data_IF_336098645395
#
_entry.id   IF_336098645395
#
_cell.length_a   1.000
_cell.length_b   1.000
_cell.length_c   1.000
_cell.angle_alpha   90.00
_cell.angle_beta   90.00
_cell.angle_gamma   90.00
#
_symmetry.space_group_name_H-M   'P 1'
#
loop_
_entity.id
_entity.type
_entity.pdbx_description
1 polymer ?
#
# COMPACT_ATOMS: atom_id res chain seq x y z
N UNK A 1 58.17 20.16 -11.05
CA UNK A 1 56.41 19.80 -10.65
C UNK A 1 56.16 18.62 -12.05
N UNK A 2 55.84 17.06 -11.50
CA UNK A 2 55.86 16.06 -11.41
C UNK A 2 53.99 15.92 -13.56
N UNK A 3 54.21 15.83 -14.28
CA UNK A 3 53.56 15.63 -14.82
C UNK A 3 52.10 14.74 -14.33
N UNK A 4 51.81 13.75 -13.34
CA UNK A 4 51.18 13.08 -12.62
C UNK A 4 50.47 14.65 -11.61
N UNK A 5 51.17 15.64 -11.19
CA UNK A 5 50.11 16.93 -10.05
C UNK A 5 49.94 17.54 -11.14
N UNK A 6 50.30 17.87 -12.66
CA UNK A 6 49.46 18.79 -13.21
C UNK A 6 47.99 18.40 -13.89
N UNK A 7 48.27 16.51 -14.19
CA UNK A 7 47.19 15.92 -14.59
C UNK A 7 46.23 15.44 -13.28
N UNK A 8 46.11 15.63 -12.07
CA UNK A 8 45.10 15.08 -11.12
C UNK A 8 44.72 16.88 -11.26
N UNK A 9 45.43 18.17 -10.69
CA UNK A 9 44.90 19.12 -10.54
C UNK A 9 44.14 19.10 -11.97
N UNK A 10 44.49 19.26 -13.05
CA UNK A 10 43.27 19.64 -14.49
C UNK A 10 41.92 18.62 -14.27
N UNK A 11 42.20 17.35 -13.83
CA UNK A 11 41.32 16.28 -13.45
C UNK A 11 40.26 16.90 -12.18
N UNK A 12 40.67 17.42 -11.15
CA UNK A 12 39.76 17.81 -10.39
C UNK A 12 39.33 19.34 -10.83
N UNK A 13 40.13 19.85 -11.32
CA UNK A 13 39.21 21.36 -12.11
C UNK A 13 37.85 20.79 -12.92
N UNK A 14 38.17 19.97 -13.70
CA UNK A 14 36.87 19.44 -14.53
C UNK A 14 36.32 19.00 -13.79
N UNK A 15 36.41 18.03 -12.85
CA UNK A 15 35.22 17.60 -11.74
C UNK A 15 34.79 18.76 -11.31
N UNK A 16 35.49 19.77 -10.89
CA UNK A 16 34.76 20.95 -9.93
C UNK A 16 33.82 21.39 -10.98
N UNK A 17 34.22 22.14 -12.01
CA UNK A 17 33.30 22.42 -13.08
C UNK A 17 31.71 21.62 -13.56
N UNK A 18 31.64 20.45 -13.87
CA UNK A 18 31.22 19.29 -14.05
C UNK A 18 29.84 19.46 -12.99
N UNK A 19 30.33 19.35 -11.36
CA UNK A 19 29.78 19.30 -10.31
C UNK A 19 28.95 20.78 -10.22
N UNK A 20 29.94 21.93 -10.43
CA UNK A 20 28.94 23.11 -10.27
C UNK A 20 27.37 23.00 -11.53
N UNK A 21 28.12 22.37 -12.77
CA UNK A 21 27.22 23.10 -13.93
C UNK A 21 25.85 21.52 -13.60
N UNK A 22 26.43 20.21 -12.83
CA UNK A 22 25.28 19.27 -12.24
C UNK A 22 24.13 19.63 -11.42
N UNK A 23 24.58 20.82 -10.33
CA UNK A 23 24.15 21.17 -9.62
C UNK A 23 23.60 22.80 -9.91
N UNK A 24 23.93 23.33 -10.55
CA UNK A 24 23.42 24.62 -11.70
C UNK A 24 21.63 24.26 -12.32
N UNK A 25 22.53 22.80 -13.57
CA UNK A 25 21.22 21.64 -13.77
C UNK A 25 20.44 21.51 -13.34
N UNK A 26 20.00 20.64 -11.96
CA UNK A 26 19.34 20.04 -10.98
C UNK A 26 18.46 21.09 -10.44
N UNK A 27 19.02 22.64 -10.40
CA UNK A 27 18.52 23.47 -9.64
C UNK A 27 17.47 24.45 -10.49
N UNK A 28 17.72 24.31 -11.82
CA UNK A 28 17.28 24.73 -12.87
C UNK A 28 15.91 23.89 -13.13
N UNK A 29 16.43 22.56 -13.30
CA UNK A 29 14.69 21.49 -13.66
C UNK A 29 13.97 21.40 -12.11
N UNK A 30 14.33 21.76 -11.05
CA UNK A 30 13.89 21.74 -10.13
C UNK A 30 12.35 23.09 -10.45
N UNK A 31 13.48 24.53 -10.60
CA UNK A 31 12.57 25.57 -11.15
C UNK A 31 11.59 25.66 -12.22
N UNK A 32 12.35 25.03 -13.32
CA UNK A 32 11.39 24.59 -14.24
C UNK A 32 10.21 23.69 -13.85
N UNK A 33 10.10 22.85 -13.15
CA UNK A 33 8.97 22.13 -13.10
C UNK A 33 8.43 22.76 -11.63
N UNK A 34 8.98 23.56 -11.51
CA UNK A 34 7.54 24.35 -10.31
C UNK A 34 6.59 24.81 -11.06
N UNK A 35 7.23 25.63 -12.00
CA UNK A 35 6.15 26.65 -13.16
C UNK A 35 4.97 25.42 -14.04
N UNK A 36 5.37 24.29 -14.27
CA UNK A 36 4.39 23.71 -14.67
C UNK A 36 2.90 23.53 -14.18
N UNK A 37 1.91 24.08 -14.81
CA UNK A 37 0.36 24.30 -14.08
C UNK A 37 0.23 22.63 -13.56
N UNK A 38 -0.56 22.62 -12.76
CA UNK A 38 -0.73 21.49 -12.07
C UNK A 38 -1.42 20.46 -12.17
N UNK A 39 -2.35 20.76 -13.47
CA UNK A 39 -3.31 19.93 -14.21
C UNK A 39 -2.44 19.20 -15.45
N UNK A 40 -1.30 20.27 -15.74
CA UNK A 40 0.37 19.43 -16.77
C UNK A 40 1.03 18.45 -16.14
N UNK A 41 1.22 18.70 -14.90
CA UNK A 41 2.17 18.36 -13.73
C UNK A 41 1.62 16.84 -13.52
N UNK A 42 0.39 16.72 -13.20
CA UNK A 42 -0.57 15.25 -13.21
C UNK A 42 -0.35 14.45 -14.03
N UNK A 43 -0.19 15.05 -15.39
CA UNK A 43 -0.15 14.40 -16.99
C UNK A 43 1.08 13.28 -16.83
N UNK A 44 2.36 14.44 -16.42
CA UNK A 44 3.80 14.02 -16.52
C UNK A 44 4.18 13.23 -15.41
N UNK A 45 3.17 12.90 -14.14
CA UNK A 45 3.88 12.79 -13.05
C UNK A 45 3.51 10.92 -13.38
N UNK A 46 4.84 9.92 -13.26
CA UNK A 46 4.60 8.59 -13.47
C UNK A 46 4.42 8.32 -12.01
N UNK A 47 3.29 6.98 -11.67
CA UNK A 47 2.72 6.63 -10.33
C UNK A 47 4.21 6.48 -9.42
N UNK A 48 5.16 6.02 -9.63
CA UNK A 48 6.37 5.77 -9.23
C UNK A 48 6.71 7.07 -8.57
N UNK A 49 6.58 8.13 -8.78
CA UNK A 49 7.09 9.61 -8.18
C UNK A 49 6.17 9.71 -6.85
N UNK A 50 4.78 9.15 -6.96
CA UNK A 50 3.87 9.65 -5.70
C UNK A 50 3.83 8.08 -4.98
N UNK A 51 4.62 7.18 -4.78
CA UNK A 51 5.10 6.16 -3.87
C UNK A 51 5.97 6.37 -3.82
N UNK A 52 6.24 6.42 -2.61
CA UNK A 52 7.34 7.13 -1.89
C UNK A 52 8.03 6.07 -0.69
N UNK A 53 9.68 6.00 -0.89
CA UNK A 53 9.97 4.85 0.36
C UNK A 53 9.55 5.85 2.01
N UNK A 54 8.41 5.06 2.49
CA UNK A 54 8.60 5.51 3.86
C UNK A 54 10.13 5.29 4.64
N UNK A 55 9.97 5.62 5.93
CA UNK A 55 11.17 5.55 6.85
C UNK A 55 11.14 4.81 7.60
N UNK A 56 9.95 4.67 8.12
CA UNK A 56 9.23 4.20 9.24
C UNK A 56 8.87 2.87 9.36
N UNK A 57 7.91 2.64 7.77
CA UNK A 57 6.98 2.25 6.89
C UNK A 57 7.42 1.36 5.59
N UNK A 58 7.75 0.56 5.48
CA UNK A 58 8.28 0.16 4.25
C UNK A 58 8.19 1.46 2.99
N UNK A 59 7.06 2.09 2.34
CA UNK A 59 6.56 2.74 1.70
C UNK A 59 5.13 3.21 1.76
N UNK A 60 4.95 4.54 1.09
CA UNK A 60 3.48 4.97 1.61
C UNK A 60 3.31 6.36 0.20
N UNK A 61 2.28 6.73 0.02
CA UNK A 61 1.98 8.30 -0.72
C UNK A 61 2.74 9.31 -0.17
N UNK A 62 3.06 10.05 -1.57
CA UNK A 62 3.28 11.30 -1.08
C UNK A 62 2.46 12.18 -0.79
N UNK A 63 2.00 13.23 0.43
CA UNK A 63 1.66 14.35 1.26
C UNK A 63 1.10 15.13 -0.17
N UNK A 64 -0.38 15.67 0.06
CA UNK A 64 -0.39 17.02 -0.93
C UNK A 64 -0.10 16.56 -2.34
N UNK A 65 -0.65 15.62 -2.87
CA UNK A 65 -0.10 14.92 -4.24
C UNK A 65 -1.56 14.89 -5.15
N UNK A 66 -1.22 15.06 -6.34
CA UNK A 66 -2.33 14.87 -7.63
C UNK A 66 -2.08 14.19 -8.65
N UNK A 67 -2.24 13.22 -9.16
CA UNK A 67 -2.13 11.61 -9.92
C UNK A 67 -2.59 11.70 -10.82
N UNK A 68 -2.56 11.11 -12.04
CA UNK A 68 -3.41 9.33 -12.66
C UNK A 68 -2.55 8.36 -12.07
N UNK A 69 -3.25 7.06 -12.20
CA UNK A 69 -2.88 6.08 -12.04
C UNK A 69 -3.72 4.92 -13.49
N UNK A 70 -2.60 3.79 -13.19
CA UNK A 70 -3.51 2.93 -14.42
C UNK A 70 -3.60 1.84 -13.81
N UNK A 71 -4.95 1.55 -13.74
CA UNK A 71 -5.00 -0.14 -13.26
C UNK A 71 -5.89 -1.16 -14.15
N UNK A 72 -5.19 -2.17 -15.06
CA UNK A 72 -5.10 -2.64 -16.22
C UNK A 72 -6.09 -1.78 -17.18
N UNK A 73 -7.13 -1.27 -17.89
CA UNK A 73 -7.38 -0.07 -18.60
C UNK A 73 -8.17 1.01 -18.20
N UNK A 74 -8.13 0.90 -16.32
CA UNK A 74 -9.13 1.84 -15.56
C UNK A 74 -7.67 3.17 -15.08
N UNK A 75 -7.66 3.96 -16.05
CA UNK A 75 -7.54 5.51 -15.69
C UNK A 75 -8.03 6.44 -14.90
N UNK A 76 -7.28 6.59 -13.70
CA UNK A 76 -8.25 7.00 -12.22
C UNK A 76 -7.31 8.17 -11.73
N UNK A 77 -7.73 9.23 -10.77
CA UNK A 77 -7.40 10.09 -10.18
C UNK A 77 -7.17 9.99 -8.78
N UNK A 78 -6.10 10.05 -8.72
CA UNK A 78 -5.97 9.79 -6.69
C UNK A 78 -5.37 11.20 -6.57
N UNK A 79 -5.88 11.75 -5.50
CA UNK A 79 -5.76 12.98 -4.46
C UNK A 79 -4.73 12.71 -3.49
N UNK A 80 -3.96 13.12 -2.39
CA UNK A 80 -3.39 12.48 -1.26
C UNK A 80 -3.88 13.71 -0.27
N UNK A 81 -4.09 13.25 0.80
CA UNK A 81 -4.39 14.52 1.73
C UNK A 81 -2.92 14.96 2.26
N UNK A 82 -2.88 16.27 3.63
CA UNK A 82 -1.84 16.39 4.15
C UNK A 82 -0.58 15.13 5.17
N UNK A 83 -1.62 14.45 5.31
CA UNK A 83 -0.48 12.85 5.76
C UNK A 83 -0.09 12.33 4.59
N UNK A 84 -0.52 12.56 3.59
CA UNK A 84 -0.23 11.32 2.35
C UNK A 84 -1.27 10.07 1.97
N UNK A 85 -2.67 10.19 2.57
CA UNK A 85 -3.51 9.08 2.84
C UNK A 85 -4.43 9.74 1.42
N UNK A 86 -4.92 8.41 0.51
CA UNK A 86 -5.73 8.74 -0.56
C UNK A 86 -6.91 9.37 0.43
N UNK A 87 -7.48 10.37 -0.65
CA UNK A 87 -8.76 11.26 -0.41
C UNK A 87 -9.31 11.78 -1.54
N UNK A 88 -10.44 12.49 -1.16
CA UNK A 88 -11.02 12.89 -2.88
C UNK A 88 -10.45 14.34 -3.32
N UNK A 89 -9.67 15.06 -2.21
CA UNK A 89 -8.80 16.48 -2.81
C UNK A 89 -7.33 16.37 -1.93
N UNK A 90 -6.67 17.11 -2.42
CA UNK A 90 -5.79 17.74 -1.99
C UNK A 90 -5.79 18.50 -0.43
N UNK A 91 -6.03 18.05 0.56
CA UNK A 91 -6.59 19.06 2.00
C UNK A 91 -5.97 18.96 2.99
N UNK A 92 -5.59 19.70 3.91
CA UNK A 92 -5.68 19.28 5.33
C UNK A 92 -6.13 18.73 6.06
N UNK A 93 -5.30 18.20 6.89
CA UNK A 93 -6.55 16.53 7.61
C UNK A 93 -6.80 17.66 8.90
N UNK A 94 -7.98 18.29 8.92
CA UNK A 94 -8.40 18.54 10.59
C UNK A 94 -8.80 17.46 11.25
N UNK A 95 -8.42 16.93 12.30
CA UNK A 95 -8.80 16.06 13.70
C UNK A 95 -10.21 16.48 14.40
N UNK A 96 -10.97 15.86 14.42
CA UNK A 96 -12.59 16.31 14.65
C UNK A 96 -12.24 15.68 16.14
N UNK A 97 -13.32 15.05 16.60
CA UNK A 97 -14.11 14.03 17.98
C UNK A 97 -13.61 12.87 18.06
N UNK A 98 -13.94 12.32 16.48
CA UNK A 98 -13.75 11.15 16.49
C UNK A 98 -12.91 10.75 15.14
N UNK A 99 -11.94 10.40 15.12
CA UNK A 99 -10.77 10.11 13.86
C UNK A 99 -10.92 8.80 13.52
N UNK A 100 -11.23 8.24 12.66
CA UNK A 100 -10.94 6.81 12.67
C UNK A 100 -10.52 6.65 10.91
N UNK A 101 -9.23 5.79 11.18
CA UNK A 101 -8.35 5.31 10.27
C UNK A 101 -9.01 3.98 9.90
N UNK A 102 -9.24 3.98 8.11
CA UNK A 102 -8.80 3.11 7.34
C UNK A 102 -7.34 2.24 7.06
N UNK A 103 -7.20 0.74 7.47
CA UNK A 103 -5.60 0.87 6.68
C UNK A 103 -5.99 -0.63 6.36
N UNK A 104 -5.05 -0.64 5.18
CA UNK A 104 -4.98 -2.09 4.54
C UNK A 104 -4.03 -2.32 3.30
N UNK A 105 -3.98 -2.89 2.33
CA UNK A 105 -3.39 -2.86 1.34
C UNK A 105 -3.94 -2.16 -0.20
N UNK A 106 -4.32 -2.91 -0.95
CA UNK A 106 -4.81 -2.25 -2.62
C UNK A 106 -6.16 -2.52 -2.46
N UNK A 107 -7.04 -2.83 -1.42
CA UNK A 107 -8.26 -3.05 -1.19
C UNK A 107 -8.85 -1.46 -0.79
N UNK A 108 -8.09 -1.69 0.40
CA UNK A 108 -8.10 -0.81 0.97
C UNK A 108 -7.88 1.04 0.48
N UNK A 109 -6.69 0.50 -0.29
CA UNK A 109 -6.48 1.48 -1.25
C UNK A 109 -7.70 2.41 -2.28
N UNK A 110 -8.29 1.47 -2.50
CA UNK A 110 -9.29 0.90 -4.09
C UNK A 110 -7.81 1.35 -5.22
N UNK A 111 -7.47 0.61 -5.59
CA UNK A 111 -7.03 0.45 -6.62
C UNK A 111 -7.78 0.33 -8.14
N UNK A 112 -7.83 1.39 -8.97
CA UNK A 112 -8.36 1.21 -10.38
C UNK A 112 -9.82 2.51 -10.03
N UNK A 113 -9.80 2.98 -8.92
CA UNK A 113 -10.91 3.71 -8.52
C UNK A 113 -10.74 4.81 -7.56
N UNK A 114 -11.15 6.19 -8.42
CA UNK A 114 -11.40 7.30 -7.11
C UNK A 114 -11.84 6.83 -6.09
N UNK A 115 -11.13 7.63 -5.19
CA UNK A 115 -11.45 8.19 -3.90
C UNK A 115 -12.67 7.92 -3.48
N UNK A 116 -14.00 8.62 -4.22
CA UNK A 116 -15.40 9.00 -3.76
C UNK A 116 -16.04 7.16 -4.05
N UNK A 117 -15.51 6.26 -5.21
CA UNK A 117 -16.11 5.73 -5.35
C UNK A 117 -15.54 4.28 -4.59
N UNK A 118 -14.30 4.60 -4.04
CA UNK A 118 -13.81 3.15 -2.82
C UNK A 118 -14.69 2.74 -2.00
N UNK A 119 -14.87 1.60 -1.16
CA UNK A 119 -15.59 1.42 -0.39
C UNK A 119 -15.21 2.69 1.23
N UNK A 120 -14.32 2.67 1.73
CA UNK A 120 -13.66 4.02 2.80
C UNK A 120 -14.56 5.28 2.12
N UNK A 121 -14.58 5.77 0.81
CA UNK A 121 -15.19 6.88 0.70
C UNK A 121 -16.41 6.81 0.44
N UNK A 122 -17.20 5.60 -0.08
CA UNK A 122 -18.42 5.63 0.49
C UNK A 122 -19.00 5.40 1.74
N UNK A 123 -18.39 4.65 2.49
CA UNK A 123 -18.41 4.82 4.19
C UNK A 123 -18.22 6.57 4.41
N UNK A 124 -16.99 6.73 3.90
CA UNK A 124 -17.60 8.32 4.74
C UNK A 124 -18.52 9.20 4.60
N UNK A 125 -19.24 8.82 3.12
CA UNK A 125 -20.07 9.77 2.85
C UNK A 125 -21.37 9.51 3.38
N UNK A 126 -21.80 8.09 3.87
CA UNK A 126 -22.77 7.56 4.42
C UNK A 126 -22.41 8.25 5.66
N UNK A 127 -21.37 7.79 6.61
CA UNK A 127 -21.17 8.22 8.11
C UNK A 127 -21.26 9.75 8.20
N UNK A 128 -20.76 10.60 7.24
CA UNK A 128 -21.00 12.27 7.16
C UNK A 128 -22.26 12.94 7.01
N UNK A 129 -23.44 11.62 6.78
CA UNK A 129 -24.75 12.35 6.85
C UNK A 129 -25.36 12.30 8.33
N UNK A 130 -24.85 11.59 9.15
CA UNK A 130 -25.19 11.28 10.29
C UNK A 130 -24.48 12.12 11.84
N UNK A 131 -23.41 12.37 11.45
CA UNK A 131 -22.24 12.61 12.34
C UNK A 131 -21.30 13.89 11.60
N UNK A 132 -21.26 15.09 12.24
CA UNK A 132 -21.25 16.33 11.45
C UNK A 132 -19.34 15.86 12.00
N UNK A 133 -19.02 15.68 13.46
CA UNK A 133 -17.81 16.02 13.84
C UNK A 133 -17.01 14.99 13.67
N UNK A 134 -16.62 14.31 13.17
CA UNK A 134 -15.95 12.88 12.56
C UNK A 134 -15.00 13.48 11.10
N UNK A 135 -13.83 12.79 11.40
CA UNK A 135 -13.02 12.29 10.01
C UNK A 135 -12.44 10.81 10.00
N UNK A 136 -12.79 10.68 8.33
CA UNK A 136 -12.35 9.75 8.12
C UNK A 136 -11.10 9.79 7.20
N UNK A 137 -9.84 8.73 7.59
CA UNK A 137 -9.17 8.51 6.90
C UNK A 137 -8.42 6.94 6.07
N UNK A 138 -7.95 7.54 4.76
CA UNK A 138 -8.10 6.12 3.83
C UNK A 138 -6.50 6.03 4.35
N UNK A 139 -5.60 5.30 4.96
CA UNK A 139 -4.32 4.91 4.88
C UNK A 139 -4.07 3.51 4.33
N UNK A 140 -4.91 3.08 3.63
CA UNK A 140 -4.10 1.82 3.13
C UNK A 140 -3.37 1.95 1.68
N UNK A 141 -2.44 1.30 1.34
CA UNK A 141 -1.67 1.37 0.24
C UNK A 141 -1.19 0.10 -0.69
N UNK A 142 -1.08 -0.03 -1.81
CA UNK A 142 -0.39 -1.74 -2.35
C UNK A 142 0.48 -2.00 -2.19
N UNK A 143 0.28 -3.60 -1.55
CA UNK A 143 1.54 -4.05 -1.17
C UNK A 143 1.65 -4.16 0.07
N UNK A 144 0.74 -3.19 0.71
CA UNK A 144 0.53 -3.23 2.77
C UNK A 144 0.34 -4.76 3.27
N UNK A 145 0.96 -5.26 4.06
CA UNK A 145 0.47 -6.39 4.56
C UNK A 145 0.13 -6.52 6.51
N UNK A 146 0.40 -7.00 7.15
CA UNK A 146 -0.01 -7.14 8.57
C UNK A 146 1.18 -6.00 9.22
N UNK A 147 2.52 -6.81 8.61
CA UNK A 147 3.79 -6.15 9.14
C UNK A 147 4.07 -4.76 8.69
N UNK A 148 3.43 -4.24 7.85
CA UNK A 148 3.13 -2.26 7.69
C UNK A 148 2.14 -2.23 8.34
N UNK A 149 1.19 -2.80 8.70
CA UNK A 149 0.07 -2.14 9.25
C UNK A 149 0.57 -1.86 10.58
N UNK A 150 1.23 -2.49 11.66
CA UNK A 150 1.66 -2.52 12.85
C UNK A 150 2.90 -1.42 12.93
N UNK A 151 3.34 -1.24 11.95
CA UNK A 151 4.99 -0.32 12.14
C UNK A 151 4.26 0.60 11.31
N UNK A 152 3.07 0.95 11.02
CA UNK A 152 2.32 2.41 10.43
C UNK A 152 1.88 2.71 11.47
N UNK A 153 1.08 1.95 12.18
CA UNK A 153 0.04 2.44 12.95
C UNK A 153 0.45 2.83 14.21
N UNK A 154 2.13 1.73 14.68
CA UNK A 154 2.94 2.48 15.79
C UNK A 154 3.56 4.05 15.71
N UNK A 155 3.86 3.84 14.30
CA UNK A 155 4.41 5.64 13.73
C UNK A 155 3.50 6.66 13.93
N UNK A 156 2.47 6.14 13.02
CA UNK A 156 0.88 7.53 13.53
C UNK A 156 0.52 7.75 15.10
N UNK A 157 0.28 6.72 15.41
CA UNK A 157 0.04 6.79 17.56
C UNK A 157 1.16 6.98 18.00
N UNK A 158 2.56 6.51 18.03
CA UNK A 158 3.31 6.44 18.98
C UNK A 158 4.26 7.74 18.66
N UNK A 159 4.86 8.18 17.20
CA UNK A 159 5.69 9.01 16.93
C UNK A 159 5.31 10.70 16.68
N UNK A 160 3.83 10.26 15.89
CA UNK A 160 3.30 11.60 15.79
C UNK A 160 2.09 12.07 16.42
N UNK A 161 1.81 11.38 17.65
CA UNK A 161 0.54 11.59 18.33
C UNK A 161 -0.46 11.87 17.73
N UNK A 162 -0.81 11.34 16.62
CA UNK A 162 -2.32 10.94 15.88
C UNK A 162 -3.49 10.82 17.03
N UNK A 163 -4.49 11.78 17.15
CA UNK A 163 -6.15 11.68 17.54
C UNK A 163 -6.72 10.79 17.06
N UNK A 164 -6.58 9.12 16.94
CA UNK A 164 -7.05 8.47 16.24
C UNK A 164 -7.70 8.18 17.51
N UNK A 165 -8.81 7.55 17.22
CA UNK A 165 -10.42 7.29 17.86
C UNK A 165 -10.50 5.50 17.60
N UNK A 166 -10.99 5.19 16.29
CA UNK A 166 -10.89 3.99 15.76
C UNK A 166 -10.31 3.61 14.56
N UNK A 167 -9.83 2.26 14.83
CA UNK A 167 -9.17 2.15 13.24
C UNK A 167 -9.80 0.51 12.77
N UNK A 168 -10.03 0.35 11.72
CA UNK A 168 -10.62 -0.34 10.82
C UNK A 168 -9.42 -0.90 9.93
N UNK A 169 -8.86 -2.83 10.15
CA UNK A 169 -7.93 -2.84 9.29
C UNK A 169 -8.43 -4.35 8.40
N UNK A 170 -8.24 -3.83 7.10
CA UNK A 170 -8.79 -4.74 6.41
C UNK A 170 -7.51 -5.57 6.24
N UNK A 171 -7.41 -6.89 6.19
CA UNK A 171 -6.83 -8.10 5.86
C UNK A 171 -6.82 -9.42 5.03
N UNK A 172 -6.24 -9.52 4.32
CA UNK A 172 -6.28 -10.15 2.72
C UNK A 172 -5.68 -11.19 2.75
N UNK A 173 -5.31 -12.28 2.43
CA UNK A 173 -5.19 -13.68 2.09
C UNK A 173 -3.16 -13.42 1.75
N UNK A 174 -3.63 -12.45 1.06
CA UNK A 174 -2.31 -12.42 0.02
C UNK A 174 -1.40 -11.36 1.03
N UNK A 175 -1.90 -10.48 2.09
CA UNK A 175 -0.91 -10.07 3.18
C UNK A 175 -0.17 -11.28 4.10
N UNK A 176 -0.78 -11.99 4.32
CA UNK A 176 -0.32 -13.46 4.92
C UNK A 176 1.09 -13.99 4.02
N UNK A 177 1.28 -13.71 2.61
CA UNK A 177 2.19 -14.34 2.11
C UNK A 177 2.99 -13.29 2.15
N UNK A 178 2.58 -11.77 1.57
CA UNK A 178 3.39 -10.80 1.74
C UNK A 178 4.13 -10.60 3.27
N UNK A 179 3.48 -10.46 4.38
CA UNK A 179 4.44 -11.03 5.65
C UNK A 179 5.76 -11.97 6.07
N UNK A 180 5.56 -13.21 4.93
CA UNK A 180 6.41 -14.05 4.99
C UNK A 180 7.78 -13.77 3.88
N UNK A 181 7.05 -13.72 2.92
CA UNK A 181 8.32 -13.34 1.55
C UNK A 181 8.97 -12.01 1.55
N UNK A 182 8.05 -11.25 1.64
CA UNK A 182 8.68 -10.00 1.56
C UNK A 182 8.81 -8.50 2.63
N UNK A 183 8.37 -8.97 3.79
CA UNK A 183 8.37 -7.79 4.90
C UNK A 183 8.60 -8.89 6.10
N UNK A 184 9.17 -9.88 6.41
CA UNK A 184 9.47 -10.77 7.94
C UNK A 184 10.52 -9.66 8.29
N UNK A 185 11.22 -8.95 8.04
CA UNK A 185 12.12 -7.82 8.75
C UNK A 185 11.49 -6.95 8.79
N UNK A 186 9.96 -6.33 8.37
CA UNK A 186 9.71 -5.02 8.54
C UNK A 186 8.68 -5.16 10.19
N UNK A 187 8.01 -5.58 10.87
CA UNK A 187 7.44 -5.43 11.97
C UNK A 187 8.19 -4.77 13.05
N UNK A 188 8.70 -5.74 13.89
CA UNK A 188 9.53 -5.36 14.69
C UNK A 188 10.44 -4.66 14.60
N UNK A 189 11.62 -5.07 13.63
CA UNK A 189 12.64 -4.29 13.41
C UNK A 189 12.72 -3.04 12.50
N UNK A 190 11.72 -2.56 12.17
CA UNK A 190 11.07 -1.13 12.07
C UNK A 190 10.57 -0.52 13.05
N UNK A 191 10.01 -1.02 14.50
CA UNK A 191 9.45 -0.44 15.49
C UNK A 191 10.86 -0.27 16.31
N UNK A 192 11.46 -1.75 16.74
CA UNK A 192 12.60 -1.32 17.35
C UNK A 192 14.13 -0.76 17.11
N UNK A 193 14.66 -1.30 15.65
CA UNK A 193 15.65 -0.36 14.89
C UNK A 193 15.48 0.63 14.97
N UNK A 194 16.39 1.66 15.22
CA UNK A 194 16.35 2.57 14.98
C UNK A 194 17.08 2.83 13.25
N UNK A 195 16.07 3.30 12.86
CA UNK A 195 16.24 3.06 11.54
C UNK A 195 17.52 4.30 11.34
N UNK A 196 18.63 3.60 9.89
CA UNK A 196 19.96 4.13 10.07
C UNK A 196 19.75 5.72 9.82
N UNK A 197 19.92 6.69 10.98
CA UNK A 197 19.64 8.11 10.75
C UNK A 197 20.64 8.67 9.70
N UNK A 198 21.56 8.10 9.16
CA UNK A 198 22.36 7.70 8.33
C UNK A 198 21.93 8.32 6.88
N UNK A 199 20.58 7.76 6.62
CA UNK A 199 20.11 6.98 5.42
C UNK A 199 19.10 8.14 5.18
N UNK A 200 18.09 8.59 6.64
CA UNK A 200 17.15 9.37 6.64
C UNK A 200 17.54 10.79 5.36
N UNK A 201 18.38 11.55 5.62
CA UNK A 201 18.60 12.21 4.69
C UNK A 201 18.78 11.96 3.24
N UNK A 202 19.09 11.06 3.15
CA UNK A 202 19.41 10.55 1.72
C UNK A 202 18.32 10.33 1.41
N UNK A 203 16.93 9.52 1.78
CA UNK A 203 16.18 9.41 1.41
C UNK A 203 15.19 10.64 1.25
N UNK A 204 15.30 11.39 1.90
CA UNK A 204 14.49 12.82 2.03
C UNK A 204 14.76 13.71 0.43
N UNK A 205 16.41 13.39 0.32
CA UNK A 205 16.66 14.34 -0.97
C UNK A 205 16.64 13.14 -2.09
N UNK A 206 16.38 12.06 -2.13
CA UNK A 206 15.94 11.07 -3.12
C UNK A 206 14.33 11.25 -3.20
N UNK A 207 13.56 11.45 -2.71
CA UNK A 207 12.43 11.78 -2.50
C UNK A 207 11.58 12.57 -3.27
N UNK A 208 12.62 13.81 -2.32
CA UNK A 208 12.40 15.38 -2.86
C UNK A 208 12.64 15.47 -4.55
N UNK A 209 13.84 14.90 -5.05
CA UNK A 209 13.95 14.60 -6.44
C UNK A 209 12.84 14.04 -6.94
N UNK A 210 12.47 12.82 -7.00
CA UNK A 210 11.71 12.11 -7.25
C UNK A 210 10.23 12.73 -7.72
N UNK A 211 9.89 13.76 -6.81
CA UNK A 211 9.05 14.88 -6.85
C UNK A 211 8.66 15.92 -7.09
N UNK A 212 9.82 16.24 -7.64
CA UNK A 212 10.36 17.81 -8.18
C UNK A 212 11.28 18.29 -8.77
N UNK A 213 11.55 17.23 -10.11
CA UNK A 213 11.72 17.52 -11.15
C UNK A 213 11.78 16.68 -12.31
N UNK A 214 11.50 17.49 -13.45
CA UNK A 214 11.13 16.75 -14.75
C UNK A 214 11.83 15.86 -15.14
N UNK A 215 13.41 15.83 -15.46
CA UNK A 215 14.07 15.05 -15.87
C UNK A 215 13.77 13.72 -15.00
N UNK A 216 13.68 13.50 -13.95
CA UNK A 216 13.31 12.15 -13.66
C UNK A 216 11.65 11.86 -14.25
N UNK A 217 10.90 12.41 -14.28
CA UNK A 217 9.74 12.04 -14.86
C UNK A 217 10.16 11.50 -16.10
N UNK A 218 10.67 12.16 -17.12
CA UNK A 218 11.12 12.01 -18.28
C UNK A 218 11.85 10.16 -17.99
N UNK A 219 12.87 10.42 -17.78
CA UNK A 219 13.67 9.09 -17.44
C UNK A 219 12.88 7.68 -17.13
N UNK A 220 12.35 7.82 -16.12
CA UNK A 220 11.42 7.13 -15.44
C UNK A 220 10.40 6.56 -16.89
N UNK A 221 10.15 6.94 -17.85
CA UNK A 221 8.95 6.59 -18.61
C UNK A 221 9.92 6.03 -19.57
N UNK A 222 11.06 6.31 -19.87
CA UNK A 222 12.16 5.99 -20.77
C UNK A 222 12.75 4.80 -20.49
N UNK A 223 13.10 4.74 -19.21
CA UNK A 223 14.24 3.27 -19.06
C UNK A 223 13.26 2.35 -18.49
N UNK A 224 13.81 1.08 -18.56
CA UNK A 224 13.00 -0.04 -17.97
C UNK A 224 12.77 -0.24 -16.58
N UNK A 225 12.12 -0.57 -15.90
CA UNK A 225 12.10 -0.45 -14.43
C UNK A 225 13.56 -0.83 -13.96
N UNK A 226 13.98 -1.74 -13.88
CA UNK A 226 15.11 -2.69 -13.56
C UNK A 226 16.81 -1.32 -13.53
N UNK A 227 16.43 -0.90 -14.07
CA UNK A 227 18.03 -0.05 -14.39
C UNK A 227 18.31 1.31 -13.53
N UNK A 228 17.09 1.89 -13.15
CA UNK A 228 17.42 3.06 -12.24
C UNK A 228 17.58 2.56 -10.88
N UNK A 229 16.66 1.65 -10.51
CA UNK A 229 17.22 0.98 -9.08
C UNK A 229 18.51 0.18 -8.69
N UNK A 230 18.92 -0.48 -10.30
CA UNK A 230 20.12 -0.99 -10.24
C UNK A 230 21.16 -0.55 -9.89
N UNK A 231 21.28 0.94 -10.77
CA UNK A 231 22.46 1.67 -10.74
C UNK A 231 22.62 2.34 -9.25
N UNK A 232 21.03 2.91 -8.54
CA UNK A 232 21.22 3.36 -7.13
C UNK A 232 21.56 2.50 -5.94
N UNK A 233 21.28 1.11 -6.55
CA UNK A 233 21.93 0.08 -5.67
C UNK A 233 23.51 -0.22 -5.73
N UNK A 234 23.97 -0.27 -6.90
CA UNK A 234 25.70 -0.49 -7.09
C UNK A 234 26.46 0.94 -6.71
N UNK A 235 25.54 1.66 -6.88
CA UNK A 235 26.56 3.40 -6.21
C UNK A 235 26.34 3.82 -4.48
N UNK A 236 25.71 2.38 -3.72
CA UNK A 236 25.50 3.02 -2.36
C UNK A 236 25.80 1.89 -1.40
N UNK A 237 25.81 0.65 -2.20
CA UNK A 237 26.38 -0.81 -1.46
C UNK A 237 25.31 -1.25 -0.47
N UNK A 238 23.76 -0.43 0.02
CA UNK A 238 23.19 -0.79 0.91
C UNK A 238 22.41 -2.54 0.88
N UNK A 239 22.60 -3.23 2.30
CA UNK A 239 22.80 -4.37 2.11
C UNK A 239 20.93 -4.78 1.66
N UNK A 240 20.31 -3.73 1.89
CA UNK A 240 19.04 -4.26 1.88
C UNK A 240 18.17 -4.65 0.61
N UNK A 241 17.82 -5.84 1.06
CA UNK A 241 17.22 -6.51 0.01
C UNK A 241 16.10 -5.96 -0.61
N UNK A 242 15.88 -5.35 -1.52
CA UNK A 242 15.03 -4.60 -2.10
C UNK A 242 14.72 -5.84 -3.14
N UNK A 243 14.11 -7.07 -2.95
CA UNK A 243 14.32 -7.57 -3.50
C UNK A 243 12.93 -7.22 -4.17
N UNK A 244 12.71 -7.10 -5.94
CA UNK A 244 12.29 -7.12 -6.44
C UNK A 244 10.88 -6.98 -6.69
N UNK A 245 10.62 -5.44 -6.47
CA UNK A 245 9.11 -5.23 -6.88
C UNK A 245 8.37 -5.68 -7.94
N UNK A 246 8.26 -6.79 -8.31
CA UNK A 246 7.94 -7.30 -9.47
C UNK A 246 7.21 -6.45 -10.49
N UNK A 247 7.19 -5.51 -11.33
CA UNK A 247 6.26 -5.08 -12.53
C UNK A 247 5.97 -5.60 -13.06
N UNK A 248 5.94 -7.18 -12.70
CA UNK A 248 4.87 -7.87 -14.04
C UNK A 248 3.80 -8.18 -13.85
N UNK A 249 3.51 -7.14 -12.73
CA UNK A 249 1.58 -7.16 -12.30
C UNK A 249 0.99 -6.64 -13.18
N UNK A 250 1.30 -5.45 -14.20
CA UNK A 250 1.25 -4.80 -14.74
C UNK A 250 0.82 -5.50 -16.61
N UNK A 251 0.94 -6.40 -16.69
CA UNK A 251 1.39 -7.47 -17.48
C UNK A 251 0.26 -8.75 -17.63
N UNK A 252 -0.51 -8.80 -16.81
CA UNK A 252 -1.91 -9.75 -16.43
C UNK A 252 -3.16 -8.97 -17.31
N UNK A 253 -3.09 -8.17 -17.84
CA UNK A 253 -4.34 -7.84 -18.75
C UNK A 253 -4.73 -8.10 -20.13
N UNK A 254 -4.50 -8.98 -20.98
CA UNK A 254 -4.89 -9.47 -22.38
C UNK A 254 -4.96 -11.20 -22.15
N UNK A 255 -5.96 -11.62 -21.74
CA UNK A 255 -6.59 -12.73 -22.20
C UNK A 255 -8.19 -12.38 -21.80
N UNK A 256 -9.06 -13.25 -22.80
CA UNK A 256 -10.07 -13.13 -23.63
C UNK A 256 -10.98 -13.79 -22.58
N UNK A 257 -11.96 -13.73 -22.43
CA UNK A 257 -13.91 -13.94 -21.84
C UNK A 257 -13.95 -14.99 -21.61
N UNK A 258 -13.34 -16.79 -21.82
CA UNK A 258 -14.64 -17.49 -21.53
C UNK A 258 -15.03 -18.22 -20.57
N UNK A 259 -13.58 -19.17 -19.57
CA UNK A 259 -13.71 -19.87 -18.58
C UNK A 259 -12.96 -19.35 -17.32
N UNK A 260 -13.38 -20.15 -16.07
CA UNK A 260 -12.71 -19.64 -14.77
C UNK A 260 -11.23 -20.26 -15.12
N UNK A 261 -11.23 -21.46 -15.92
CA UNK A 261 -9.29 -22.45 -15.77
C UNK A 261 -8.75 -21.25 -16.30
N UNK A 262 -9.10 -20.27 -17.15
CA UNK A 262 -8.08 -19.03 -17.77
C UNK A 262 -7.79 -17.87 -16.38
N UNK A 263 -8.26 -17.62 -15.76
CA UNK A 263 -7.85 -16.77 -15.01
C UNK A 263 -6.60 -16.78 -14.34
N UNK A 264 -5.94 -16.20 -14.64
CA UNK A 264 -4.49 -16.07 -14.07
C UNK A 264 -4.36 -16.16 -13.02
N UNK A 265 -4.95 -15.17 -11.82
CA UNK A 265 -4.64 -14.86 -10.51
C UNK A 265 -4.85 -16.40 -9.67
N UNK A 266 -6.02 -17.01 -10.55
CA UNK A 266 -6.21 -18.46 -9.49
C UNK A 266 -5.21 -19.41 -9.38
N UNK A 267 -4.44 -19.19 -9.86
CA UNK A 267 -2.91 -20.16 -9.43
C UNK A 267 -1.54 -19.49 -9.05
N UNK A 268 -1.71 -18.33 -8.74
CA UNK A 268 -1.19 -17.61 -8.44
C UNK A 268 -0.39 -17.95 -7.00
N UNK A 269 1.01 -17.97 -7.00
CA UNK A 269 1.47 -18.43 -5.50
C UNK A 269 1.05 -17.66 -4.31
N UNK A 270 0.97 -16.45 -4.41
CA UNK A 270 0.24 -15.72 -2.69
C UNK A 270 -0.75 -16.74 -2.03
N UNK A 271 -1.58 -17.38 -2.99
CA UNK A 271 -2.45 -18.49 -2.37
C UNK A 271 -1.85 -20.02 -2.18
N UNK A 272 -1.24 -20.34 -2.49
CA UNK A 272 -0.97 -21.74 -2.80
C UNK A 272 -0.83 -22.48 -1.26
N UNK A 273 -0.80 -21.55 -0.09
CA UNK A 273 -0.75 -21.94 1.47
C UNK A 273 -2.20 -22.89 1.39
N UNK A 274 -3.64 -22.10 0.68
CA UNK A 274 -4.62 -22.34 1.00
C UNK A 274 -5.04 -23.77 0.34
N UNK A 275 -4.05 -24.14 -0.53
CA UNK A 275 -4.48 -25.34 -1.50
C UNK A 275 -3.36 -26.39 -1.73
N UNK A 276 -2.69 -26.18 -1.13
CA UNK A 276 -1.24 -27.41 -0.63
C UNK A 276 -0.77 -27.60 -0.11
N UNK A 277 -1.29 -28.97 0.14
CA UNK A 277 -0.58 -29.40 2.08
C UNK A 277 0.95 -28.88 2.15
N UNK A 278 1.54 -29.36 1.03
CA UNK A 278 2.90 -29.03 1.11
C UNK A 278 3.68 -27.37 0.99
N UNK A 279 2.81 -26.51 1.05
CA UNK A 279 2.90 -24.91 1.11
C UNK A 279 2.65 -24.45 2.27
N UNK A 280 1.35 -25.12 3.05
CA UNK A 280 0.79 -25.30 4.14
C UNK A 280 1.68 -25.81 4.80
N UNK A 281 2.69 -26.50 4.98
CA UNK A 281 3.57 -27.12 5.94
C UNK A 281 5.09 -26.39 5.77
N UNK A 282 5.27 -26.16 4.58
CA UNK A 282 6.59 -25.65 4.64
C UNK A 282 6.90 -23.80 5.01
N UNK A 283 5.49 -23.15 4.75
CA UNK A 283 5.80 -21.89 4.99
C UNK A 283 4.53 -21.24 5.49
N UNK A 284 3.23 -21.52 4.88
CA UNK A 284 1.25 -20.82 5.02
C UNK A 284 1.68 -21.20 6.69
N UNK A 285 1.43 -21.71 7.40
CA UNK A 285 1.33 -22.09 9.12
C UNK A 285 2.31 -21.17 9.89
N UNK A 286 3.06 -20.85 9.20
CA UNK A 286 4.67 -19.75 9.52
C UNK A 286 4.27 -18.34 9.42
N UNK A 287 3.64 -18.09 8.01
CA UNK A 287 2.89 -17.07 7.64
C UNK A 287 1.86 -16.86 8.24
N UNK A 288 0.83 -17.37 8.65
CA UNK A 288 0.12 -17.02 9.71
C UNK A 288 0.02 -16.87 10.93
N UNK A 289 1.44 -17.08 11.50
CA UNK A 289 1.41 -17.09 12.90
C UNK A 289 1.92 -15.94 13.02
N UNK A 290 3.04 -15.41 12.07
CA UNK A 290 3.65 -13.89 11.37
C UNK A 290 2.30 -13.22 11.23
N UNK A 291 1.76 -13.21 10.72
CA UNK A 291 0.47 -12.28 10.71
C UNK A 291 -0.61 -11.68 11.92
N UNK A 292 -0.80 -13.04 12.31
CA UNK A 292 -1.22 -13.09 13.77
C UNK A 292 -0.36 -12.41 15.15
N UNK A 293 0.75 -12.93 14.92
CA UNK A 293 1.79 -11.77 15.73
C UNK A 293 1.70 -10.34 15.89
N UNK A 294 1.72 -10.12 14.54
CA UNK A 294 1.69 -8.51 14.08
C UNK A 294 -0.06 -8.41 14.44
N UNK A 295 -0.82 -8.82 14.24
CA UNK A 295 -2.26 -8.20 14.67
C UNK A 295 -2.18 -8.33 16.32
N UNK A 296 -1.76 -9.41 16.93
CA UNK A 296 -2.27 -9.03 18.38
C UNK A 296 -0.91 -7.71 19.55
N UNK A 297 0.03 -7.41 18.24
CA UNK A 297 0.96 -6.50 18.67
C UNK A 297 0.13 -4.92 18.53
N UNK A 298 -0.50 -4.70 17.33
CA UNK A 298 -1.98 -3.92 17.05
C UNK A 298 -2.89 -3.91 18.37
N UNK A 299 -3.28 -4.95 18.57
CA UNK A 299 -4.24 -4.96 19.44
C UNK A 299 -3.80 -4.46 20.50
N UNK A 300 -2.86 -5.02 21.26
CA UNK A 300 -2.28 -3.93 22.67
C UNK A 300 -1.30 -2.87 22.44
N UNK A 301 -1.55 -2.34 21.49
CA UNK A 301 -0.88 -1.23 21.41
C UNK A 301 -2.66 -0.07 21.45
N UNK A 302 -4.10 -0.53 20.65
CA UNK A 302 -5.03 -0.14 20.65
C UNK A 302 -5.15 -0.17 22.20
N UNK A 303 -5.38 -1.14 22.44
CA UNK A 303 -5.80 -1.18 24.50
C UNK A 303 -5.25 -0.46 25.36
N UNK A 304 -4.00 -0.03 24.86
CA UNK A 304 -3.46 0.85 25.96
C UNK A 304 -3.27 2.74 25.37
N UNK A 305 -4.41 2.75 24.56
CA UNK A 305 -4.55 3.61 23.96
C UNK A 305 -5.80 3.94 23.86
N UNK A 306 -7.05 3.28 24.39
CA UNK A 306 -8.75 2.58 24.41
C UNK A 306 -8.92 3.06 23.12
N UNK A 307 -8.77 2.74 21.39
CA UNK A 307 -8.61 2.82 20.57
C UNK A 307 -9.59 1.88 20.09
N UNK A 308 -10.97 1.72 19.87
CA UNK A 308 -11.60 0.78 18.77
C UNK A 308 -11.07 0.32 17.87
N UNK A 309 -10.48 -0.96 17.75
CA UNK A 309 -10.56 -2.04 17.25
C UNK A 309 -11.07 -2.60 16.02
N UNK A 310 -11.61 -2.59 14.74
CA UNK A 310 -12.16 -3.73 14.02
C UNK A 310 -11.63 -4.39 12.76
N UNK A 311 -10.99 -5.96 12.88
CA UNK A 311 -10.47 -6.59 11.47
C UNK A 311 -11.05 -7.22 11.14
N UNK A 312 -11.05 -6.71 10.03
CA UNK A 312 -11.88 -7.53 8.76
C UNK A 312 -11.34 -8.32 7.78
N UNK A 313 -11.21 -9.44 7.91
CA UNK A 313 -10.97 -10.26 6.89
C UNK A 313 -11.57 -10.81 5.79
N UNK A 314 -10.95 -10.59 4.58
CA UNK A 314 -11.98 -10.34 3.02
C UNK A 314 -11.67 -11.55 2.47
N UNK A 315 -12.85 -12.34 1.78
CA UNK A 315 -12.72 -13.27 1.44
C UNK A 315 -12.85 -12.94 -0.14
N UNK A 316 -11.39 -13.15 -0.64
CA UNK A 316 -11.02 -12.63 -2.00
C UNK A 316 -11.48 -13.50 -3.29
N UNK A 317 -11.25 -13.18 -4.62
CA UNK A 317 -12.32 -13.99 -5.02
C UNK A 317 -11.19 -15.20 -5.80
N UNK A 318 -10.36 -15.51 -5.09
CA UNK A 318 -9.38 -16.76 -5.16
C UNK A 318 -10.06 -17.86 -4.45
N UNK A 319 -10.68 -17.12 -2.79
CA UNK A 319 -11.61 -17.96 -1.65
C UNK A 319 -12.55 -18.52 -2.46
N UNK A 320 -13.19 -17.19 -3.23
CA UNK A 320 -14.75 -17.68 -3.70
C UNK A 320 -14.64 -18.76 -4.92
N UNK A 321 -14.05 -18.45 -5.72
CA UNK A 321 -13.56 -19.29 -6.98
C UNK A 321 -13.17 -20.95 -7.29
N UNK A 322 -12.24 -20.76 -6.30
CA UNK A 322 -11.56 -22.28 -6.14
C UNK A 322 -11.48 -22.78 -4.92
N UNK A 323 -12.76 -22.39 -4.10
CA UNK A 323 -12.47 -23.07 -2.98
C UNK A 323 -10.92 -23.65 -2.25
N UNK A 324 -10.43 -23.22 -0.95
CA UNK A 324 -9.22 -23.19 -0.57
C UNK A 324 -9.67 -24.85 0.10
N UNK A 325 -8.83 -25.88 0.33
CA UNK A 325 -8.38 -27.07 1.54
C UNK A 325 -9.65 -26.36 2.32
N UNK A 326 -10.40 -27.30 3.07
CA UNK A 326 -11.47 -26.91 4.31
C UNK A 326 -10.30 -26.85 5.88
N UNK A 327 -9.90 -27.74 5.91
CA UNK A 327 -8.36 -27.70 7.21
C UNK A 327 -7.24 -26.60 7.15
N UNK A 328 -6.64 -26.07 6.07
CA UNK A 328 -5.77 -25.07 6.12
C UNK A 328 -6.71 -23.77 6.06
N UNK A 329 -7.81 -23.62 5.61
CA UNK A 329 -8.92 -22.18 5.82
C UNK A 329 -9.52 -22.27 7.11
N UNK A 330 -9.83 -22.97 7.29
CA UNK A 330 -10.37 -23.30 9.16
C UNK A 330 -9.64 -22.64 10.12
N UNK A 331 -8.19 -23.53 9.80
CA UNK A 331 -6.63 -23.15 10.47
C UNK A 331 -7.03 -21.53 10.65
N UNK A 332 -6.74 -21.37 9.55
CA UNK A 332 -6.61 -19.56 9.38
C UNK A 332 -7.85 -18.77 9.92
N UNK A 333 -8.87 -18.89 9.81
CA UNK A 333 -10.41 -18.71 10.41
C UNK A 333 -9.86 -18.64 11.77
N UNK A 334 -9.97 -19.49 12.53
CA UNK A 334 -9.63 -19.86 13.68
C UNK A 334 -8.81 -18.93 14.71
N UNK A 335 -7.60 -18.91 13.47
CA UNK A 335 -6.35 -17.37 14.09
C UNK A 335 -7.40 -15.97 14.31
N UNK A 336 -8.00 -16.14 13.35
CA UNK A 336 -8.57 -14.60 13.37
C UNK A 336 -9.39 -14.64 14.58
N UNK A 337 -10.23 -15.62 14.91
CA UNK A 337 -11.70 -15.70 15.65
C UNK A 337 -10.90 -15.67 17.07
N UNK A 338 -10.01 -16.42 17.77
CA UNK A 338 -8.94 -16.29 18.66
C UNK A 338 -8.92 -15.11 18.84
N UNK A 339 -8.17 -13.90 18.05
CA UNK A 339 -7.92 -12.72 18.25
C UNK A 339 -9.12 -12.00 19.09
N UNK A 340 -10.32 -11.77 18.81
CA UNK A 340 -11.14 -11.15 19.52
C UNK A 340 -11.46 -11.67 20.59
N UNK A 341 -11.00 -12.72 21.21
CA UNK A 341 -11.12 -12.91 23.08
C UNK A 341 -9.73 -12.30 23.59
N UNK A 342 -8.58 -11.17 22.90
CA UNK A 342 -7.76 -10.32 23.48
C UNK A 342 -7.95 -9.22 24.05
N UNK A 343 -9.40 -8.73 23.59
CA UNK A 343 -9.57 -7.63 23.94
C UNK A 343 -11.23 -6.95 23.48
N UNK A 344 -11.50 -6.33 24.72
CA UNK A 344 -12.95 -5.62 24.88
C UNK A 344 -13.25 -4.57 24.22
N UNK A 345 -12.14 -4.08 23.22
CA UNK A 345 -12.18 -3.11 22.30
C UNK A 345 -12.20 -3.64 20.93
N UNK A 346 -11.99 -4.74 20.67
CA UNK A 346 -11.78 -5.47 19.33
C UNK A 346 -13.08 -6.06 19.01
N UNK A 347 -13.63 -6.35 17.49
CA UNK A 347 -14.48 -6.74 16.69
C UNK A 347 -13.27 -7.56 15.41
N UNK A 348 -13.78 -8.61 15.62
CA UNK A 348 -13.24 -9.51 14.33
C UNK A 348 -14.64 -10.01 13.05
N UNK A 349 -14.38 -9.47 11.89
CA UNK A 349 -15.72 -9.84 11.00
C UNK A 349 -14.80 -9.98 9.75
N UNK A 350 -15.79 -11.18 9.10
CA UNK A 350 -15.57 -11.04 7.97
C UNK A 350 -16.44 -10.80 6.76
N UNK A 351 -15.55 -10.15 6.01
CA UNK A 351 -16.18 -9.76 4.37
C UNK A 351 -16.45 -10.80 3.53
N UNK A 352 -17.91 -11.13 3.67
CA UNK A 352 -18.20 -12.36 2.80
C UNK A 352 -19.93 -12.47 2.15
N UNK A 353 -20.78 -11.63 2.99
CA UNK A 353 -21.84 -11.74 2.38
C UNK A 353 -22.45 -10.94 1.17
N UNK A 354 -21.28 -10.02 1.32
CA UNK A 354 -21.98 -9.76 -0.52
C UNK A 354 -21.92 -10.65 -1.79
N UNK A 355 -21.49 -12.07 -1.15
CA UNK A 355 -21.34 -12.84 -2.34
C UNK A 355 -22.60 -13.49 -2.57
N UNK A 356 -23.62 -13.91 -1.52
CA UNK A 356 -24.67 -14.35 -1.15
C UNK A 356 -25.66 -13.57 -1.76
N UNK A 357 -25.82 -12.51 -3.04
CA UNK A 357 -26.52 -11.92 -3.59
C UNK A 357 -26.82 -11.98 -5.22
N UNK A 358 -25.49 -13.62 -4.99
CA UNK A 358 -25.39 -13.91 -6.61
C UNK A 358 -25.60 -15.56 -6.19
N UNK A 359 -26.09 -15.75 -7.83
CA UNK A 359 -26.97 -17.42 -8.12
C UNK A 359 -25.44 -18.25 -7.88
N UNK A 360 -24.20 -17.77 -8.19
CA UNK A 360 -23.11 -18.74 -8.16
C UNK A 360 -21.38 -17.97 -7.81
N UNK A 361 -20.49 -18.57 -7.35
CA UNK A 361 -19.37 -17.37 -7.10
C UNK A 361 -18.36 -16.72 -8.71
N UNK A 362 -18.84 -17.24 -9.51
CA UNK A 362 -18.42 -17.09 -11.03
C UNK A 362 -19.36 -15.64 -11.76
N UNK A 363 -20.39 -15.89 -11.24
CA UNK A 363 -21.55 -14.73 -11.32
C UNK A 363 -21.18 -13.38 -10.24
N UNK A 364 -20.83 -13.81 -9.39
CA UNK A 364 -20.41 -12.60 -8.30
C UNK A 364 -19.06 -11.82 -8.82
N UNK A 365 -17.82 -12.93 -9.04
CA UNK A 365 -16.92 -11.94 -9.51
C UNK A 365 -16.85 -11.57 -10.91
N UNK A 366 -17.68 -11.70 -11.56
CA UNK A 366 -18.27 -10.80 -13.10
C UNK A 366 -18.34 -9.49 -12.64
N UNK A 367 -19.46 -9.48 -11.66
CA UNK A 367 -20.13 -8.27 -11.50
C UNK A 367 -18.97 -7.49 -10.61
N UNK A 368 -18.38 -7.88 -9.36
CA UNK A 368 -17.68 -7.35 -8.16
C UNK A 368 -16.07 -7.09 -8.69
N UNK A 369 -15.57 -7.76 -9.91
CA UNK A 369 -14.15 -7.21 -9.44
C UNK A 369 -14.01 -6.66 -11.17
N UNK A 370 -12.71 -6.35 -11.02
CA UNK A 370 -12.28 -5.91 -12.54
C UNK A 370 -11.80 -7.40 -13.17
N UNK A 371 -11.99 -7.38 -14.71
CA UNK A 371 -11.94 -8.12 -15.48
C UNK A 371 -10.40 -8.91 -15.39
N UNK A 372 -10.64 -10.08 -15.24
CA UNK A 372 -8.95 -11.10 -14.86
C UNK A 372 -8.19 -10.56 -13.38
N UNK A 373 -8.75 -9.75 -12.56
CA UNK A 373 -8.35 -9.05 -11.43
C UNK A 373 -8.97 -9.88 -10.07
N UNK A 374 -8.70 -9.69 -9.24
CA UNK A 374 -8.56 -9.83 -7.49
C UNK A 374 -9.42 -8.37 -6.87
N UNK A 375 -9.36 -7.36 -7.23
CA UNK A 375 -9.52 -6.33 -6.99
C UNK A 375 -11.25 -5.78 -7.62
N UNK A 376 -11.80 -5.24 -6.40
CA UNK A 376 -13.31 -4.58 -6.81
C UNK A 376 -13.42 -3.49 -7.80
N UNK A 377 -14.19 -3.82 -8.75
CA UNK A 377 -14.93 -3.44 -9.64
C UNK A 377 -16.03 -1.65 -8.28
N UNK A 378 -16.43 -0.55 -8.73
CA UNK A 378 -17.33 0.26 -8.11
C UNK A 378 -18.50 -0.44 -7.44
N UNK A 379 -19.04 -1.60 -8.18
CA UNK A 379 -20.26 -2.43 -7.49
C UNK A 379 -19.69 -2.82 -6.59
N UNK A 380 -18.47 -3.50 -6.00
CA UNK A 380 -17.65 -4.13 -5.44
C UNK A 380 -17.36 -3.79 -4.18
N UNK A 381 -16.76 -2.58 -4.48
CA UNK A 381 -16.81 -1.37 -3.52
C UNK A 381 -17.87 -1.13 -2.46
N UNK A 382 -19.01 -0.74 -3.93
CA UNK A 382 -20.56 -0.33 -3.06
C UNK A 382 -20.95 -1.64 -2.17
N UNK A 383 -21.02 -2.71 -2.65
CA UNK A 383 -21.54 -3.94 -1.98
C UNK A 383 -20.78 -3.63 -0.55
N UNK A 384 -19.23 -4.19 -0.35
CA UNK A 384 -18.26 -3.90 0.47
C UNK A 384 -18.78 -2.50 1.41
N UNK A 385 -18.84 -1.91 0.88
CA UNK A 385 -19.16 -0.20 1.84
C UNK A 385 -20.32 -1.00 3.02
N UNK A 386 -21.38 -1.23 1.78
CA UNK A 386 -22.52 -1.85 2.58
C UNK A 386 -22.52 -2.60 4.03
N UNK A 387 -21.69 -3.69 3.54
CA UNK A 387 -21.67 -4.72 4.23
C UNK A 387 -20.76 -4.75 5.98
N UNK A 388 -20.20 -3.26 5.79
CA UNK A 388 -18.61 -2.97 6.52
C UNK A 388 -19.63 -1.90 7.54
N UNK A 389 -20.97 -0.99 7.13
CA UNK A 389 -21.54 -0.14 7.75
C UNK A 389 -22.63 -1.08 8.21
N UNK A 390 -23.21 -2.51 8.33
CA UNK A 390 -23.76 -3.41 8.36
C UNK A 390 -23.34 -3.79 10.35
N UNK A 391 -21.80 -4.56 9.65
CA UNK A 391 -21.06 -5.12 10.55
C UNK A 391 -19.99 -3.95 11.61
N UNK A 392 -19.95 -2.52 11.42
CA UNK A 392 -19.18 -2.00 12.19
C UNK A 392 -20.14 -0.99 12.83
N UNK A 393 -20.03 -0.65 14.07
CA UNK A 393 -20.20 0.75 14.96
C UNK A 393 -19.41 1.60 14.60
N UNK A 394 -20.30 2.68 13.53
CA UNK A 394 -19.77 4.30 13.81
C UNK A 394 -20.29 5.00 14.05
#
# INVERSE_FOLDING_TARGET
MNFISLFIRRLISVFKKFSIFLIVYLVLDIVFFSLIPEDLKSKLYNNRAHRIKSFYYHHDFRPMSSFYDHWGYERYKIFTNSLGFKDRSNRLVEFKDRNILFIGDSFTEGVGIEYENTYVGLIETEIKKKYKNIEILNAGVQSYSTSIYLSKIYHLLERKKMPITDIIIMVSGGDIFDDYYKYMDVGEDYILNHVDQKNKYLIKLINFYKSNTLIYQIITRITPPKVIPGLIKSIFNSKDRIENYNENEQMYFSISNDEIDNISFLNHKDYSYLYSANEFDQWGRKAIDQSMQNLKEIIKICDQKNIKLNILYLYEPVIILKKPNEDYFNYMISEFEKLENLSENLKVNFIKDLYNKYNNSYEAYKNLFFINDIHWNKRGNLLVSNEILEKVDF
#
